data_IF_656949709037
#
_entry.id   IF_656949709037
#
_cell.length_a   1.000
_cell.length_b   1.000
_cell.length_c   1.000
_cell.angle_alpha   90.00
_cell.angle_beta   90.00
_cell.angle_gamma   90.00
#
_symmetry.space_group_name_H-M   'P 1'
#
loop_
_entity.id
_entity.type
_entity.pdbx_description
1 polymer ?
#
# COMPACT_ATOMS: atom_id res chain seq x y z
N UNK A 1 -24.87 5.63 19.17
CA UNK A 1 -25.85 5.28 20.18
C UNK A 1 -25.50 3.59 20.34
N UNK A 2 -25.11 3.80 22.01
CA UNK A 2 -24.89 1.86 22.00
C UNK A 2 -26.37 1.55 22.03
N UNK A 3 -26.92 2.33 23.15
CA UNK A 3 -28.46 1.29 23.05
C UNK A 3 -28.94 1.03 21.81
N UNK A 4 -29.12 1.63 21.04
CA UNK A 4 -29.72 1.60 19.47
C UNK A 4 -28.64 0.53 19.21
N UNK A 5 -27.32 0.15 19.06
CA UNK A 5 -26.95 -0.54 18.59
C UNK A 5 -27.00 -1.89 19.30
N UNK A 6 -26.63 -2.23 20.51
CA UNK A 6 -27.44 -2.99 21.09
C UNK A 6 -28.66 -3.93 21.43
N UNK A 7 -29.66 -3.10 20.89
CA UNK A 7 -31.27 -3.19 20.73
C UNK A 7 -30.97 -4.67 19.90
N UNK A 8 -31.94 -5.66 20.63
CA UNK A 8 -31.62 -7.25 20.08
C UNK A 8 -32.29 -6.89 18.54
N UNK A 9 -33.58 -6.35 18.15
CA UNK A 9 -33.91 -5.75 16.69
C UNK A 9 -32.72 -5.67 15.55
N UNK A 10 -31.99 -4.73 16.28
CA UNK A 10 -30.99 -4.13 15.87
C UNK A 10 -29.67 -5.43 15.27
N UNK A 11 -29.33 -5.83 16.23
CA UNK A 11 -28.77 -6.99 16.47
C UNK A 11 -29.16 -8.06 15.34
N UNK A 12 -30.35 -8.74 15.69
CA UNK A 12 -30.95 -9.76 14.50
C UNK A 12 -31.39 -9.16 12.85
N UNK A 13 -31.03 -7.64 12.70
CA UNK A 13 -30.96 -7.47 11.51
C UNK A 13 -29.39 -7.31 10.83
N UNK A 14 -28.69 -7.27 11.62
CA UNK A 14 -27.35 -7.02 11.33
C UNK A 14 -26.78 -9.22 10.78
N UNK A 15 -27.06 -9.31 11.46
CA UNK A 15 -26.72 -10.92 11.95
C UNK A 15 -27.88 -11.88 10.60
N UNK A 16 -28.97 -10.84 10.43
CA UNK A 16 -29.71 -11.29 8.93
C UNK A 16 -28.94 -10.80 7.76
N UNK A 17 -28.39 -9.86 7.79
CA UNK A 17 -27.76 -8.94 6.47
C UNK A 17 -26.58 -10.33 6.07
N UNK A 18 -25.21 -10.14 7.39
CA UNK A 18 -24.75 -11.03 7.12
C UNK A 18 -24.75 -12.53 6.71
N UNK A 19 -26.01 -13.25 6.94
CA UNK A 19 -26.42 -14.09 6.79
C UNK A 19 -27.13 -14.19 4.89
N UNK A 20 -26.74 -12.84 4.33
CA UNK A 20 -26.71 -12.64 2.83
C UNK A 20 -25.84 -12.46 2.30
N UNK A 21 -24.94 -12.33 3.37
CA UNK A 21 -23.60 -11.68 2.74
C UNK A 21 -23.24 -10.70 2.33
N UNK A 22 -24.02 -9.85 3.24
CA UNK A 22 -23.20 -8.56 3.39
C UNK A 22 -22.02 -8.43 4.26
N UNK A 23 -20.92 -8.01 3.80
CA UNK A 23 -19.53 -7.32 4.89
C UNK A 23 -20.71 -6.24 5.78
N UNK A 24 -19.86 -6.19 6.99
CA UNK A 24 -20.19 -5.37 7.62
C UNK A 24 -19.12 -4.79 8.42
N UNK A 25 -18.87 -3.49 8.47
CA UNK A 25 -17.87 -2.60 8.87
C UNK A 25 -18.56 -2.30 10.64
N UNK A 26 -18.05 -2.82 11.58
CA UNK A 26 -18.40 -2.50 12.82
C UNK A 26 -18.14 -1.12 13.53
N UNK A 27 -19.15 -0.66 14.17
CA UNK A 27 -18.76 0.66 14.57
C UNK A 27 -17.63 0.57 15.71
N UNK A 28 -16.86 1.95 15.65
CA UNK A 28 -16.17 2.07 16.61
C UNK A 28 -16.72 2.89 17.84
N UNK A 29 -15.66 2.60 19.00
CA UNK A 29 -16.42 3.32 20.39
C UNK A 29 -15.79 4.42 21.23
N UNK A 30 -16.57 5.21 21.38
CA UNK A 30 -15.65 6.95 21.78
C UNK A 30 -16.88 7.66 22.60
N UNK A 31 -17.30 9.11 21.96
CA UNK A 31 -17.77 10.04 22.37
C UNK A 31 -18.98 9.95 21.19
N UNK A 32 -20.00 9.57 21.94
CA UNK A 32 -21.08 9.58 20.45
C UNK A 32 -22.09 10.95 21.12
N UNK A 33 -22.98 11.12 19.85
CA UNK A 33 -23.53 12.09 19.40
C UNK A 33 -24.68 12.84 21.07
N UNK A 34 -24.94 11.32 21.95
CA UNK A 34 -25.85 11.35 23.09
C UNK A 34 -24.92 12.50 24.36
N UNK A 35 -23.83 12.08 24.23
CA UNK A 35 -22.74 12.68 25.63
C UNK A 35 -22.21 11.38 26.02
N UNK A 36 -22.61 10.19 25.55
CA UNK A 36 -22.04 8.76 26.56
C UNK A 36 -20.69 8.63 25.41
N UNK A 37 -20.31 7.43 26.47
CA UNK A 37 -18.94 6.74 25.92
C UNK A 37 -19.58 5.51 25.74
N UNK A 38 -19.06 5.00 24.03
CA UNK A 38 -19.70 3.74 24.12
C UNK A 38 -19.62 3.30 22.47
N UNK A 39 -20.07 2.24 22.07
CA UNK A 39 -19.71 1.72 20.92
C UNK A 39 -20.90 1.90 20.07
N UNK A 40 -21.03 2.18 18.91
CA UNK A 40 -21.88 2.62 17.77
C UNK A 40 -21.48 4.26 17.74
N UNK A 41 -20.45 4.29 17.36
CA UNK A 41 -19.52 5.69 16.79
C UNK A 41 -19.27 4.74 15.47
N UNK A 42 -19.62 6.08 13.85
CA UNK A 42 -19.15 5.60 12.94
C UNK A 42 -17.92 5.05 12.98
N UNK A 43 -17.54 4.03 12.06
CA UNK A 43 -16.13 3.81 11.90
C UNK A 43 -15.23 4.71 11.23
N UNK A 44 -14.06 4.96 11.63
CA UNK A 44 -12.79 6.01 10.87
C UNK A 44 -13.05 5.93 9.54
N UNK A 45 -13.13 7.10 8.92
CA UNK A 45 -12.99 7.52 7.52
C UNK A 45 -12.09 6.24 6.77
N UNK A 46 -11.11 6.29 7.22
CA UNK A 46 -9.90 5.69 6.54
C UNK A 46 -10.15 4.21 6.03
N UNK A 47 -10.54 3.88 7.78
CA UNK A 47 -11.63 2.22 7.69
C UNK A 47 -12.35 1.80 7.03
N UNK A 48 -13.23 2.79 6.76
CA UNK A 48 -14.19 2.50 5.67
C UNK A 48 -13.87 2.50 4.22
N UNK A 49 -13.08 3.20 3.76
CA UNK A 49 -12.52 3.40 2.43
C UNK A 49 -11.35 2.05 2.68
N UNK A 50 -10.79 1.91 3.44
CA UNK A 50 -9.78 0.18 3.36
C UNK A 50 -10.74 -0.54 2.93
N UNK A 51 -11.75 -1.32 3.99
CA UNK A 51 -12.49 -2.27 3.66
C UNK A 51 -13.50 -2.08 2.34
N UNK A 52 -13.86 -1.09 1.89
CA UNK A 52 -14.24 -0.44 0.77
C UNK A 52 -13.51 -1.47 -0.52
N UNK A 53 -12.20 -0.68 -0.43
CA UNK A 53 -11.52 -1.50 -1.48
C UNK A 53 -10.82 -2.92 -1.43
N UNK A 54 -10.87 -2.87 -0.18
CA UNK A 54 -10.73 -4.71 -0.21
C UNK A 54 -12.01 -5.55 -0.41
N UNK A 55 -13.10 -5.43 -0.46
CA UNK A 55 -14.35 -5.69 -0.98
C UNK A 55 -14.58 -5.67 -2.43
N UNK A 56 -13.82 -4.40 -2.68
CA UNK A 56 -13.73 -4.44 -4.35
C UNK A 56 -12.86 -5.31 -5.33
N UNK A 57 -11.57 -5.60 -4.70
CA UNK A 57 -10.28 -5.96 -4.76
C UNK A 57 -10.35 -7.61 -4.51
N UNK A 58 -11.34 -7.82 -3.79
CA UNK A 58 -11.76 -9.46 -3.14
C UNK A 58 -11.90 -10.23 -4.84
N UNK A 59 -12.69 -9.48 -5.65
CA UNK A 59 -13.74 -10.23 -6.96
C UNK A 59 -12.19 -9.86 -8.17
N UNK A 60 -11.32 -9.22 -7.77
CA UNK A 60 -10.68 -9.34 -8.84
C UNK A 60 -8.94 -9.93 -8.20
N UNK A 61 -8.78 -10.38 -7.16
CA UNK A 61 -7.70 -11.11 -6.76
C UNK A 61 -7.02 -12.22 -7.83
N UNK A 62 -6.40 -11.55 -9.40
CA UNK A 62 -5.75 -12.63 -9.86
C UNK A 62 -4.69 -12.95 -9.58
N UNK A 63 -4.53 -14.19 -8.99
CA UNK A 63 -3.14 -14.93 -9.02
C UNK A 63 -2.22 -14.88 -10.17
N UNK A 64 -2.33 -14.00 -11.44
CA UNK A 64 -1.83 -14.32 -12.57
C UNK A 64 -0.20 -14.20 -12.65
N UNK A 65 0.17 -13.47 -11.20
CA UNK A 65 2.16 -12.91 -11.11
C UNK A 65 2.61 -14.23 -10.36
N UNK A 66 2.09 -15.64 -9.95
CA UNK A 66 2.43 -16.37 -9.39
C UNK A 66 3.57 -16.83 -9.93
N UNK A 67 4.88 -17.40 -9.53
CA UNK A 67 5.80 -17.18 -9.52
C UNK A 67 6.74 -16.05 -10.55
N UNK A 68 6.42 -15.48 -10.88
CA UNK A 68 6.85 -13.87 -11.76
C UNK A 68 7.78 -13.33 -10.70
N UNK A 69 8.93 -13.55 -11.14
CA UNK A 69 9.70 -12.24 -10.50
C UNK A 69 9.45 -10.33 -10.75
N UNK A 70 9.51 -9.86 -10.17
CA UNK A 70 9.14 -8.33 -10.64
C UNK A 70 10.14 -7.17 -10.07
N UNK A 71 10.56 -6.90 -10.60
CA UNK A 71 11.73 -5.85 -10.33
C UNK A 71 10.78 -4.33 -10.53
N UNK A 72 11.29 -3.55 -9.41
CA UNK A 72 10.59 -2.29 -9.86
C UNK A 72 11.48 -1.14 -9.03
N UNK A 73 11.84 -0.20 -9.83
CA UNK A 73 12.46 1.26 -9.32
C UNK A 73 11.84 2.27 -8.92
N UNK A 74 11.84 2.79 -7.40
CA UNK A 74 10.46 3.89 -7.35
C UNK A 74 11.91 5.03 -6.68
N UNK A 75 10.90 6.30 -6.51
CA UNK A 75 11.12 7.59 -5.61
C UNK A 75 12.69 7.90 -6.65
N UNK A 76 13.59 9.37 -6.27
CA UNK A 76 13.81 10.28 -6.78
C UNK A 76 15.88 9.44 -6.56
N UNK A 77 16.68 10.36 -7.34
CA UNK A 77 18.06 9.86 -7.01
C UNK A 77 18.26 11.19 -6.37
N UNK A 78 20.06 11.10 -5.92
CA UNK A 78 20.20 12.40 -5.00
C UNK A 78 21.73 12.16 -6.43
N UNK A 79 21.91 13.65 -7.07
CA UNK A 79 23.33 13.79 -7.39
C UNK A 79 23.71 14.86 -6.97
N UNK A 80 24.81 14.26 -6.08
CA UNK A 80 25.62 15.08 -4.85
C UNK A 80 26.27 15.89 -5.39
N UNK A 81 26.39 17.30 -5.46
CA UNK A 81 26.95 18.07 -5.74
C UNK A 81 28.39 18.86 -4.79
N UNK A 82 28.42 18.69 -2.96
CA UNK A 82 29.32 18.09 -2.19
C UNK A 82 28.73 17.17 -0.64
N UNK A 83 28.91 17.15 0.41
CA UNK A 83 28.77 16.46 1.48
C UNK A 83 27.30 16.48 2.10
N UNK A 84 26.73 18.09 1.58
CA UNK A 84 25.69 18.90 2.23
C UNK A 84 24.58 18.92 1.22
N UNK A 85 24.98 19.62 -0.07
CA UNK A 85 23.90 20.16 -1.23
C UNK A 85 24.07 19.02 -2.76
N UNK A 86 22.76 18.44 -2.88
CA UNK A 86 22.06 17.68 -3.87
C UNK A 86 21.31 17.97 -5.09
N UNK A 87 21.09 17.46 -6.13
CA UNK A 87 19.74 17.82 -7.27
C UNK A 87 19.06 16.54 -7.01
N UNK A 88 18.34 16.69 -7.33
CA UNK A 88 17.27 15.64 -6.96
C UNK A 88 15.73 16.25 -7.64
N UNK A 89 14.78 14.79 -8.12
CA UNK A 89 13.55 15.07 -8.77
C UNK A 89 12.64 15.11 -7.46
N UNK A 90 11.68 15.84 -7.72
CA UNK A 90 10.22 15.96 -6.83
C UNK A 90 8.98 14.34 -7.14
N UNK A 91 10.30 13.41 -6.80
CA UNK A 91 9.53 12.29 -7.06
C UNK A 91 8.94 12.23 -5.85
N UNK A 92 7.92 11.59 -4.79
CA UNK A 92 7.55 11.03 -3.75
C UNK A 92 7.95 9.63 -3.79
N UNK A 93 7.56 8.58 -4.91
CA UNK A 93 8.08 7.28 -5.20
C UNK A 93 7.11 6.67 -4.99
N UNK A 94 5.20 7.01 -4.74
CA UNK A 94 4.32 6.54 -4.58
C UNK A 94 3.52 5.82 -5.59
N UNK A 95 4.24 5.82 -6.79
CA UNK A 95 3.77 5.25 -8.03
C UNK A 95 4.36 3.77 -7.86
N UNK A 96 5.73 3.83 -7.95
CA UNK A 96 6.49 2.75 -7.77
C UNK A 96 6.42 1.80 -6.65
N UNK A 97 5.76 2.21 -5.44
CA UNK A 97 5.22 1.63 -4.30
C UNK A 97 3.88 0.45 -4.19
N UNK A 98 2.85 1.84 -4.80
CA UNK A 98 1.56 0.84 -5.15
C UNK A 98 1.36 -0.07 -6.51
N UNK A 99 2.20 -0.33 -7.51
CA UNK A 99 2.99 -1.16 -8.41
C UNK A 99 3.24 -2.13 -7.41
N UNK A 100 4.37 -1.85 -6.70
CA UNK A 100 4.89 -2.98 -5.88
C UNK A 100 3.60 -4.11 -5.22
N UNK A 101 3.43 -2.91 -4.12
CA UNK A 101 2.05 -3.28 -3.53
C UNK A 101 1.27 -4.40 -4.56
N UNK A 102 0.45 -3.73 -5.07
CA UNK A 102 -0.29 -4.98 -6.45
C UNK A 102 0.51 -6.32 -7.07
N UNK A 103 2.05 -5.87 -7.55
CA UNK A 103 1.96 -6.97 -7.84
C UNK A 103 2.40 -7.78 -6.49
N UNK A 104 2.50 -7.95 -5.55
CA UNK A 104 2.52 -8.79 -4.58
C UNK A 104 1.60 -9.14 -4.12
N UNK A 105 0.28 -8.32 -4.46
CA UNK A 105 -1.12 -9.02 -4.04
C UNK A 105 -1.55 -9.70 -4.80
N UNK A 106 -0.76 -9.94 -6.56
CA UNK A 106 -1.16 -10.61 -7.58
C UNK A 106 -0.81 -11.85 -7.69
N UNK A 107 0.30 -12.10 -6.42
CA UNK A 107 1.23 -13.18 -6.41
C UNK A 107 2.81 -13.09 -6.85
N UNK A 108 3.35 -11.85 -6.76
CA UNK A 108 4.60 -11.67 -7.87
C UNK A 108 5.66 -12.32 -6.36
N UNK A 109 6.73 -12.42 -6.62
CA UNK A 109 8.02 -12.06 -6.09
C UNK A 109 8.80 -10.94 -6.46
N UNK A 110 7.92 -9.79 -5.25
CA UNK A 110 8.77 -8.58 -6.02
C UNK A 110 10.06 -7.76 -5.32
N UNK A 111 10.99 -7.54 -5.83
CA UNK A 111 12.31 -6.43 -5.68
C UNK A 111 11.80 -5.13 -6.09
N UNK A 112 11.73 -4.33 -4.89
CA UNK A 112 11.33 -2.63 -4.67
C UNK A 112 13.12 -2.23 -4.92
N UNK A 113 13.82 -1.36 -5.69
CA UNK A 113 15.13 -0.93 -5.48
C UNK A 113 14.36 0.66 -5.04
N UNK A 114 14.63 1.04 -4.12
CA UNK A 114 14.00 2.71 -3.74
C UNK A 114 14.75 3.66 -2.91
N UNK A 115 14.87 4.79 -3.97
CA UNK A 115 15.74 5.73 -3.59
C UNK A 115 15.00 6.38 -2.64
N UNK A 116 15.35 7.82 -1.91
CA UNK A 116 14.85 8.20 -0.86
C UNK A 116 13.27 8.79 -1.24
N UNK A 117 12.79 8.12 -0.04
CA UNK A 117 11.20 8.17 0.28
C UNK A 117 10.54 8.13 1.81
N UNK A 118 9.82 8.79 2.12
CA UNK A 118 8.73 8.21 3.41
C UNK A 118 7.66 7.58 3.18
N UNK A 119 7.87 6.62 2.10
CA UNK A 119 7.05 5.36 2.46
C UNK A 119 7.27 4.64 3.21
N UNK A 120 6.35 3.69 3.80
CA UNK A 120 6.52 2.40 4.08
C UNK A 120 6.40 1.36 3.21
N UNK A 121 7.63 0.66 2.90
CA UNK A 121 7.53 -0.71 2.11
C UNK A 121 6.15 -1.91 2.25
N UNK A 122 5.36 -2.25 1.29
CA UNK A 122 4.78 -3.40 1.73
C UNK A 122 5.10 -4.23 1.87
N UNK A 123 4.35 -4.98 2.65
CA UNK A 123 4.99 -6.18 3.97
C UNK A 123 5.47 -7.68 2.94
N UNK A 124 6.41 -8.20 2.91
CA UNK A 124 6.61 -9.26 2.31
C UNK A 124 7.21 -9.33 1.18
N UNK A 125 7.70 -7.90 0.79
CA UNK A 125 8.60 -8.15 -0.67
C UNK A 125 10.06 -7.39 -0.23
N UNK A 126 10.97 -7.87 -1.25
CA UNK A 126 12.45 -7.78 -1.51
C UNK A 126 12.59 -5.82 -1.36
N UNK A 127 13.60 -5.18 -0.49
CA UNK A 127 13.55 -3.94 -0.79
C UNK A 127 14.79 -3.17 -0.72
N UNK A 128 15.64 -2.66 -1.51
CA UNK A 128 17.10 -2.45 -1.72
C UNK A 128 17.06 -0.89 -1.63
N UNK A 129 17.08 -0.59 -0.73
CA UNK A 129 17.71 1.20 -0.62
C UNK A 129 18.82 1.69 -0.91
N UNK A 130 18.52 2.55 -2.30
CA UNK A 130 19.73 3.39 -2.60
C UNK A 130 19.52 4.87 -2.41
N UNK A 131 20.63 5.66 -3.01
CA UNK A 131 20.78 7.42 -2.75
C UNK A 131 20.80 7.81 -3.79
N UNK A 132 22.07 7.13 -5.06
CA UNK A 132 22.49 7.93 -5.97
C UNK A 132 22.12 6.78 -8.07
N UNK A 133 21.64 7.75 -8.19
CA UNK A 133 21.95 6.73 -9.83
C UNK A 133 22.33 6.02 -10.12
N UNK A 134 23.37 6.21 -9.58
CA UNK A 134 24.99 4.72 -9.97
C UNK A 134 24.21 3.68 -9.40
N UNK A 135 23.74 3.79 -7.44
CA UNK A 135 23.42 2.64 -6.91
C UNK A 135 22.09 2.20 -7.23
N UNK A 136 21.33 3.00 -7.69
CA UNK A 136 20.13 2.54 -8.43
C UNK A 136 20.61 1.63 -9.93
N UNK A 137 21.02 2.35 -10.86
CA UNK A 137 21.47 1.39 -11.81
C UNK A 137 22.20 0.08 -11.71
N UNK A 138 22.99 -0.02 -10.52
CA UNK A 138 23.89 -1.09 -10.10
C UNK A 138 22.53 -2.15 -9.58
N UNK A 139 22.02 -1.80 -8.57
CA UNK A 139 21.01 -2.97 -7.98
C UNK A 139 19.50 -3.21 -8.78
N UNK A 140 19.55 -2.57 -9.87
CA UNK A 140 18.90 -2.97 -11.12
C UNK A 140 19.55 -4.03 -12.18
N UNK A 141 20.77 -3.81 -12.38
CA UNK A 141 21.47 -4.73 -13.20
C UNK A 141 21.61 -6.04 -12.29
N UNK A 142 22.13 -5.72 -11.06
CA UNK A 142 22.42 -6.99 -10.20
C UNK A 142 21.32 -7.78 -10.05
N UNK A 143 19.62 -7.58 -10.05
CA UNK A 143 18.65 -8.45 -10.24
C UNK A 143 18.20 -8.37 -11.18
N UNK A 144 18.39 -7.89 -12.59
CA UNK A 144 17.75 -7.69 -13.89
C UNK A 144 17.65 -9.49 -14.57
N UNK A 145 19.10 -10.00 -14.28
CA UNK A 145 18.64 -11.29 -15.14
C UNK A 145 17.51 -12.21 -14.92
N UNK A 146 17.17 -12.26 -13.25
CA UNK A 146 16.26 -12.98 -12.34
C UNK A 146 15.05 -12.34 -12.82
N UNK A 147 14.87 -11.25 -13.48
CA UNK A 147 13.24 -10.53 -13.30
C UNK A 147 12.56 -11.19 -14.50
N UNK A 148 11.52 -11.35 -14.43
CA UNK A 148 10.35 -11.63 -15.20
C UNK A 148 9.97 -10.32 -16.17
N UNK A 149 9.43 -9.22 -15.27
CA UNK A 149 8.88 -7.67 -15.69
C UNK A 149 9.76 -6.98 -14.80
N UNK A 150 9.96 -6.10 -15.99
CA UNK A 150 10.98 -4.74 -14.89
C UNK A 150 9.96 -3.70 -15.25
N UNK A 151 10.05 -2.73 -14.16
CA UNK A 151 9.08 -1.67 -13.87
C UNK A 151 10.17 -0.63 -13.52
N UNK A 152 10.64 0.65 -14.72
CA UNK A 152 11.13 1.17 -14.21
C UNK A 152 10.55 3.02 -14.09
N UNK A 153 9.52 2.90 -12.84
CA UNK A 153 9.20 4.27 -12.33
C UNK A 153 9.69 5.25 -11.48
N UNK A 154 11.26 5.23 -11.15
CA UNK A 154 11.80 5.90 -10.56
C UNK A 154 12.46 7.39 -10.67
N UNK A 155 12.36 8.04 -10.93
CA UNK A 155 12.70 9.68 -11.48
C UNK A 155 14.32 9.87 -11.14
N UNK A 156 14.76 8.85 -11.73
CA UNK A 156 16.43 9.12 -11.77
C UNK A 156 17.04 10.28 -12.23
N UNK A 157 18.06 10.77 -11.89
CA UNK A 157 18.47 12.22 -12.17
C UNK A 157 19.55 11.84 -13.90
N UNK A 158 19.15 13.03 -14.84
CA UNK A 158 19.53 12.10 -15.92
C UNK A 158 21.39 12.65 -16.00
N UNK A 159 21.54 13.42 -14.90
CA UNK A 159 23.22 14.25 -14.80
C UNK A 159 23.43 13.91 -13.40
N UNK A 160 25.06 14.00 -13.44
CA UNK A 160 25.90 13.71 -12.12
C UNK A 160 26.75 14.77 -12.05
#
# INVERSE_FOLDING_TARGET
NTNMYENPIVQDNIEKLKKYGYEFIEPASGRLACGDLGKGKLADVNTIVERVLEALNEKEQSKDLIGKNVLISAGPTYSKIDPVRFITNRSTGKMGYYIAEEAKRRGANVTLVSGPTNINPPAGIKVINITTNEEMKNAILDNFEESHIVIKSAAVADYK
#
